data_IF_001009220737
#
_entry.id   IF_001009220737
#
_cell.length_a   1.000
_cell.length_b   1.000
_cell.length_c   1.000
_cell.angle_alpha   90.00
_cell.angle_beta   90.00
_cell.angle_gamma   90.00
#
_symmetry.space_group_name_H-M   'P 1'
#
loop_
_entity.id
_entity.type
_entity.pdbx_description
1 polymer ?
#
# COMPACT_ATOMS: atom_id res chain seq x y z
N UNK A 1 -57.90 -16.74 -4.35
CA UNK A 1 -57.60 -15.30 -3.86
C UNK A 1 -56.30 -15.55 -3.73
N UNK A 2 -55.34 -16.63 -4.93
CA UNK A 2 -53.88 -16.49 -5.16
C UNK A 2 -53.24 -15.63 -5.43
N UNK A 3 -52.57 -14.23 -4.52
CA UNK A 3 -51.86 -13.37 -5.32
C UNK A 3 -50.51 -14.36 -5.66
N UNK A 4 -50.41 -13.91 -7.14
CA UNK A 4 -48.94 -13.08 -8.05
C UNK A 4 -47.69 -13.37 -6.67
N UNK A 5 -46.83 -14.68 -6.67
CA UNK A 5 -46.07 -14.26 -6.13
C UNK A 5 -45.13 -15.40 -7.22
N UNK A 6 -45.55 -15.45 -8.12
CA UNK A 6 -44.93 -16.10 -10.04
C UNK A 6 -43.99 -14.95 -10.42
N UNK A 7 -44.80 -13.74 -10.44
CA UNK A 7 -44.61 -12.45 -11.60
C UNK A 7 -42.85 -12.09 -10.94
N UNK A 8 -42.84 -12.17 -9.61
CA UNK A 8 -42.18 -11.00 -8.51
C UNK A 8 -40.69 -11.95 -8.83
N UNK A 9 -40.52 -13.29 -8.91
CA UNK A 9 -38.97 -13.89 -9.11
C UNK A 9 -38.39 -13.24 -10.24
N UNK A 10 -38.51 -13.42 -11.31
CA UNK A 10 -37.88 -12.82 -13.05
C UNK A 10 -37.29 -11.22 -12.99
N UNK A 11 -38.55 -10.75 -11.90
CA UNK A 11 -38.00 -9.30 -11.81
C UNK A 11 -36.62 -8.96 -10.73
N UNK A 12 -36.90 -9.54 -9.90
CA UNK A 12 -35.97 -9.43 -8.76
C UNK A 12 -34.62 -9.91 -8.90
N UNK A 13 -34.57 -11.08 -9.92
CA UNK A 13 -33.47 -11.22 -10.15
C UNK A 13 -32.69 -10.27 -11.80
N UNK A 14 -33.90 -9.91 -12.49
CA UNK A 14 -33.27 -9.17 -13.25
C UNK A 14 -32.55 -7.35 -12.59
N UNK A 15 -33.20 -6.66 -11.71
CA UNK A 15 -33.11 -6.12 -10.74
C UNK A 15 -31.57 -6.34 -10.34
N UNK A 16 -31.35 -7.43 -9.30
CA UNK A 16 -29.97 -7.64 -9.15
C UNK A 16 -29.02 -7.64 -10.02
N UNK A 17 -29.03 -8.34 -11.29
CA UNK A 17 -28.15 -8.26 -12.63
C UNK A 17 -27.80 -6.80 -12.90
N UNK A 18 -28.70 -5.71 -13.02
CA UNK A 18 -28.21 -4.58 -13.38
C UNK A 18 -27.97 -4.05 -12.55
N UNK A 19 -27.81 -4.02 -11.10
CA UNK A 19 -27.51 -3.54 -10.18
C UNK A 19 -25.66 -3.96 -9.70
N UNK A 20 -25.21 -5.67 -10.26
CA UNK A 20 -24.46 -5.72 -10.33
C UNK A 20 -23.69 -4.99 -11.34
N UNK A 21 -24.18 -5.09 -12.43
CA UNK A 21 -23.60 -4.42 -13.88
C UNK A 21 -23.07 -3.12 -13.68
N UNK A 22 -23.92 -2.27 -13.08
CA UNK A 22 -24.16 -1.17 -12.57
C UNK A 22 -22.90 -0.53 -11.62
N UNK A 23 -23.11 -1.17 -10.64
CA UNK A 23 -21.63 -1.69 -9.28
C UNK A 23 -20.11 -1.37 -10.19
N UNK A 24 -20.26 -2.78 -11.11
CA UNK A 24 -19.18 -3.23 -11.78
C UNK A 24 -18.22 -1.71 -12.70
N UNK A 25 -18.97 -1.33 -13.26
CA UNK A 25 -18.91 -0.30 -14.09
C UNK A 25 -18.69 0.76 -13.33
N UNK A 26 -19.37 1.37 -12.39
CA UNK A 26 -18.68 2.65 -11.73
C UNK A 26 -17.38 2.26 -10.92
N UNK A 27 -17.34 0.72 -10.23
CA UNK A 27 -15.95 0.27 -9.76
C UNK A 27 -14.18 -0.09 -10.72
N UNK A 28 -15.17 0.03 -12.26
CA UNK A 28 -14.25 -0.36 -12.94
C UNK A 28 -13.46 -2.10 -12.63
N UNK A 29 -14.79 -2.60 -12.34
CA UNK A 29 -14.38 -3.76 -12.36
C UNK A 29 -13.93 -4.77 -13.30
N UNK A 30 -13.52 -5.83 -14.33
CA UNK A 30 -13.60 -6.39 -15.18
C UNK A 30 -14.87 -7.33 -15.81
N UNK A 31 -14.79 -7.44 -16.77
CA UNK A 31 -16.20 -8.40 -17.42
C UNK A 31 -16.36 -9.74 -16.71
N UNK A 32 -15.31 -10.16 -16.65
CA UNK A 32 -14.69 -11.64 -16.35
C UNK A 32 -15.04 -11.55 -14.72
N UNK A 33 -14.94 -10.92 -13.88
CA UNK A 33 -14.92 -10.79 -12.01
C UNK A 33 -16.77 -10.39 -12.38
N UNK A 34 -17.21 -9.90 -12.82
CA UNK A 34 -18.78 -9.06 -13.24
C UNK A 34 -19.74 -10.44 -13.65
N UNK A 35 -19.29 -11.36 -14.50
CA UNK A 35 -19.87 -12.85 -15.05
C UNK A 35 -20.01 -13.49 -13.25
N UNK A 36 -18.73 -13.84 -12.87
CA UNK A 36 -18.07 -14.13 -11.38
C UNK A 36 -19.10 -14.08 -10.42
N UNK A 37 -19.51 -12.41 -10.31
CA UNK A 37 -20.39 -11.89 -9.44
C UNK A 37 -21.75 -12.45 -9.84
N UNK A 38 -22.02 -12.64 -10.93
CA UNK A 38 -23.41 -12.97 -11.25
C UNK A 38 -23.53 -14.40 -11.06
N UNK A 39 -22.88 -15.26 -11.62
CA UNK A 39 -22.70 -17.04 -11.16
C UNK A 39 -22.97 -17.03 -9.43
N UNK A 40 -22.38 -16.18 -8.74
CA UNK A 40 -22.11 -16.22 -7.68
C UNK A 40 -24.01 -15.99 -6.67
N UNK A 41 -24.13 -14.81 -7.63
CA UNK A 41 -25.74 -14.43 -7.25
C UNK A 41 -26.59 -15.23 -7.64
N UNK A 42 -26.76 -16.00 -8.65
CA UNK A 42 -27.72 -16.87 -8.95
C UNK A 42 -27.83 -18.98 -7.97
N UNK A 43 -26.48 -18.84 -7.84
CA UNK A 43 -25.74 -19.71 -7.13
C UNK A 43 -26.52 -20.26 -5.61
N UNK A 44 -26.44 -18.35 -5.04
CA UNK A 44 -26.79 -17.91 -3.84
C UNK A 44 -28.47 -18.24 -3.36
N UNK A 45 -28.74 -17.64 -4.90
CA UNK A 45 -30.14 -18.00 -4.51
C UNK A 45 -30.76 -19.05 -4.97
N UNK A 46 -30.41 -19.88 -5.64
CA UNK A 46 -30.67 -21.65 -5.97
C UNK A 46 -30.81 -22.54 -4.36
N UNK A 47 -30.04 -21.72 -3.51
CA UNK A 47 -29.68 -22.21 -2.06
C UNK A 47 -31.07 -22.14 -1.22
N UNK A 48 -31.97 -21.07 -1.53
CA UNK A 48 -32.51 -20.78 -0.23
C UNK A 48 -33.85 -19.85 -1.33
N UNK A 49 -34.91 -20.56 -1.08
CA UNK A 49 -36.35 -19.61 -1.25
C UNK A 49 -36.31 -18.31 -0.41
N UNK A 50 -36.66 -17.70 -1.85
CA UNK A 50 -35.55 -16.40 -1.38
C UNK A 50 -36.66 -15.27 0.17
N UNK A 51 -36.13 -15.47 1.17
CA UNK A 51 -36.43 -14.05 2.31
C UNK A 51 -35.77 -13.10 1.70
N UNK A 52 -36.90 -12.22 1.06
CA UNK A 52 -36.55 -11.33 0.30
C UNK A 52 -35.67 -9.96 1.24
N UNK A 53 -34.72 -9.76 1.60
CA UNK A 53 -33.47 -9.35 2.07
C UNK A 53 -32.95 -8.51 1.59
N UNK A 54 -32.82 -7.38 1.21
CA UNK A 54 -32.46 -6.13 0.11
C UNK A 54 -31.21 -6.70 -0.99
N UNK A 55 -32.05 -6.99 -2.37
CA UNK A 55 -31.75 -7.68 -3.42
C UNK A 55 -30.45 -6.48 -3.90
N UNK A 56 -30.64 -5.21 -3.15
CA UNK A 56 -29.30 -4.46 -3.41
C UNK A 56 -28.35 -4.88 -2.71
N UNK A 57 -28.39 -5.13 -1.05
CA UNK A 57 -26.84 -5.31 -0.39
C UNK A 57 -26.23 -7.09 -0.99
N UNK A 58 -27.31 -8.06 -1.56
CA UNK A 58 -27.33 -9.25 -2.09
C UNK A 58 -26.54 -8.95 -2.90
N UNK A 59 -26.74 -8.17 -4.18
CA UNK A 59 -26.18 -7.75 -5.44
C UNK A 59 -24.47 -7.50 -4.74
N UNK A 60 -24.74 -6.19 -4.41
CA UNK A 60 -22.97 -5.25 -3.59
C UNK A 60 -21.92 -6.75 -2.87
N UNK A 61 -22.69 -7.16 -2.05
CA UNK A 61 -21.87 -8.49 -1.58
C UNK A 61 -21.88 -9.71 -2.36
N UNK A 62 -22.52 -9.96 -3.55
CA UNK A 62 -22.22 -11.22 -4.60
C UNK A 62 -20.73 -10.19 -5.74
N UNK A 63 -20.55 -9.19 -5.64
CA UNK A 63 -19.70 -8.52 -6.42
C UNK A 63 -18.55 -8.21 -5.75
N UNK A 64 -18.59 -7.66 -4.65
CA UNK A 64 -17.55 -8.38 -3.57
C UNK A 64 -16.82 -9.45 -3.30
N UNK A 65 -17.39 -10.36 -3.10
CA UNK A 65 -16.97 -11.78 -3.03
C UNK A 65 -16.28 -12.28 -4.41
N UNK A 66 -17.05 -11.86 -5.65
CA UNK A 66 -16.18 -12.73 -6.80
C UNK A 66 -14.74 -11.52 -7.12
N UNK A 67 -14.80 -10.16 -6.80
CA UNK A 67 -13.91 -9.26 -6.50
C UNK A 67 -12.65 -10.16 -5.90
N UNK A 68 -13.30 -10.44 -4.61
CA UNK A 68 -12.15 -11.21 -4.09
C UNK A 68 -11.97 -12.30 -4.39
N UNK A 69 -12.36 -13.23 -4.52
CA UNK A 69 -12.11 -14.83 -5.45
C UNK A 69 -11.19 -14.41 -6.71
N UNK A 70 -11.54 -13.45 -7.62
CA UNK A 70 -10.79 -13.22 -8.68
C UNK A 70 -9.40 -12.21 -8.13
N UNK A 71 -9.02 -12.14 -7.08
CA UNK A 71 -7.98 -11.00 -6.78
C UNK A 71 -8.18 -9.59 -7.46
N UNK A 72 -9.08 -9.14 -7.67
CA UNK A 72 -9.49 -7.93 -8.15
C UNK A 72 -9.23 -6.50 -6.53
N UNK A 73 -8.37 -5.76 -6.77
CA UNK A 73 -8.25 -4.61 -5.11
C UNK A 73 -9.23 -3.62 -5.17
N UNK A 74 -10.18 -3.96 -4.55
CA UNK A 74 -11.23 -2.80 -4.02
C UNK A 74 -11.40 -2.82 -2.85
N UNK A 75 -11.35 -1.66 -1.65
CA UNK A 75 -11.61 -1.50 -0.26
C UNK A 75 -13.12 -1.96 -0.22
N UNK A 76 -13.43 -2.18 0.95
CA UNK A 76 -15.06 -2.12 1.48
C UNK A 76 -15.75 -0.81 1.30
N UNK A 77 -15.22 0.26 1.13
CA UNK A 77 -16.06 1.63 1.53
C UNK A 77 -16.20 2.18 -0.47
N UNK A 78 -15.39 1.69 -0.90
CA UNK A 78 -15.50 1.52 -2.43
C UNK A 78 -16.81 1.28 -2.88
N UNK A 79 -17.18 -0.16 -2.57
CA UNK A 79 -18.69 -0.53 -2.52
C UNK A 79 -19.38 0.19 -2.00
N UNK A 80 -19.64 0.73 -1.13
CA UNK A 80 -20.50 1.15 0.14
C UNK A 80 -20.64 3.15 -0.86
N UNK A 81 -19.60 3.19 -1.49
CA UNK A 81 -19.68 4.71 -2.10
C UNK A 81 -20.83 4.17 -3.65
N UNK A 82 -19.93 2.79 -4.11
CA UNK A 82 -20.58 2.77 -5.58
C UNK A 82 -22.34 1.88 -5.58
N UNK A 83 -22.93 1.48 -4.06
CA UNK A 83 -24.12 1.04 -3.97
C UNK A 83 -24.87 1.79 -3.24
N UNK A 84 -24.46 2.40 -2.49
CA UNK A 84 -25.06 3.33 -1.22
C UNK A 84 -25.47 2.19 -0.02
N UNK A 85 -25.31 0.63 -0.11
CA UNK A 85 -24.96 -0.11 0.87
C UNK A 85 -24.26 0.22 2.37
N UNK A 86 -25.18 -0.32 3.13
CA UNK A 86 -24.43 0.04 4.51
C UNK A 86 -23.42 -1.21 4.79
N UNK A 87 -22.31 -1.00 5.13
CA UNK A 87 -20.95 -1.07 5.26
C UNK A 87 -21.23 -2.72 6.15
N UNK A 88 -21.72 -2.14 7.26
CA UNK A 88 -22.39 -3.48 8.00
C UNK A 88 -22.62 -4.30 7.36
N UNK A 89 -24.12 -4.28 7.31
CA UNK A 89 -24.38 -5.06 5.97
C UNK A 89 -23.82 -6.10 4.96
N UNK A 90 -23.12 -4.95 4.04
CA UNK A 90 -22.97 -5.05 3.18
C UNK A 90 -21.71 -6.49 3.42
N UNK A 91 -20.46 -6.27 4.14
CA UNK A 91 -20.05 -7.23 4.95
C UNK A 91 -20.42 -8.94 5.90
N UNK A 92 -21.40 -7.73 6.41
CA UNK A 92 -22.33 -9.45 7.06
C UNK A 92 -23.27 -10.03 5.69
N UNK A 93 -23.22 -9.70 5.25
CA UNK A 93 -24.08 -10.50 3.86
C UNK A 93 -22.84 -11.18 2.86
N UNK A 94 -21.70 -10.58 2.74
CA UNK A 94 -20.61 -11.17 2.16
C UNK A 94 -20.08 -12.51 2.87
N UNK A 95 -20.12 -12.17 3.92
CA UNK A 95 -19.66 -13.62 4.87
C UNK A 95 -20.78 -14.26 4.94
N UNK A 96 -22.16 -14.05 4.76
CA UNK A 96 -23.00 -15.28 4.79
C UNK A 96 -23.01 -15.99 3.24
N UNK A 97 -22.63 -15.33 2.11
CA UNK A 97 -23.12 -15.89 0.87
C UNK A 97 -21.38 -16.47 1.24
N UNK A 98 -20.39 -16.18 1.61
CA UNK A 98 -18.81 -17.29 1.42
C UNK A 98 -19.51 -18.21 1.96
N UNK A 99 -19.82 -18.40 3.03
CA UNK A 99 -20.43 -19.79 4.43
C UNK A 99 -21.69 -20.61 3.24
N UNK A 100 -22.12 -19.98 3.06
CA UNK A 100 -23.08 -20.73 2.18
C UNK A 100 -22.74 -21.61 1.27
N UNK A 101 -22.17 -20.94 0.47
CA UNK A 101 -21.27 -21.38 -0.94
C UNK A 101 -20.18 -22.23 -1.05
N UNK A 102 -19.80 -22.04 0.62
CA UNK A 102 -18.15 -22.65 0.77
C UNK A 102 -17.08 -21.99 -0.11
N UNK A 103 -17.16 -20.83 -0.04
CA UNK A 103 -16.01 -20.22 -0.38
C UNK A 103 -15.18 -20.08 0.23
N UNK A 104 -14.00 -20.26 -0.12
CA UNK A 104 -13.04 -19.73 1.42
C UNK A 104 -12.20 -18.32 0.55
N UNK A 105 -12.19 -17.85 1.48
CA UNK A 105 -11.61 -16.31 1.35
C UNK A 105 -10.57 -16.23 2.10
N UNK A 106 -9.47 -17.39 2.86
CA UNK A 106 -8.46 -17.18 3.48
C UNK A 106 -6.95 -16.58 2.13
N UNK A 107 -7.66 -16.66 1.25
CA UNK A 107 -6.76 -16.24 0.19
C UNK A 107 -6.35 -14.62 0.14
N UNK A 108 -7.36 -14.32 0.57
CA UNK A 108 -7.46 -12.48 -0.02
C UNK A 108 -6.99 -11.74 0.87
N UNK A 109 -5.69 -11.67 2.20
CA UNK A 109 -5.09 -11.41 2.53
C UNK A 109 -4.04 -10.41 1.51
N UNK A 110 -3.67 -10.73 0.47
CA UNK A 110 -2.49 -10.46 -0.02
C UNK A 110 -2.14 -8.88 -0.61
N UNK A 111 -1.33 -8.13 0.30
CA UNK A 111 -0.93 -6.49 0.21
C UNK A 111 -0.61 -6.66 -1.52
N UNK A 112 0.07 -7.10 -2.28
CA UNK A 112 0.88 -6.87 -3.58
C UNK A 112 -0.46 -6.36 -4.42
N UNK A 113 -1.60 -6.87 -4.74
CA UNK A 113 -2.62 -6.39 -5.64
C UNK A 113 -2.78 -5.00 -5.35
N UNK A 114 -2.88 -4.63 -3.88
CA UNK A 114 -3.16 -3.04 -4.04
C UNK A 114 -1.82 -2.48 -4.38
N UNK A 115 -0.38 -2.86 -3.88
CA UNK A 115 0.44 -1.88 -4.12
C UNK A 115 0.49 -1.56 -5.75
N UNK A 116 0.42 -2.63 -6.03
CA UNK A 116 0.17 -2.30 -8.35
C UNK A 116 -0.83 -1.42 -8.36
N UNK A 117 -2.74 -1.43 -7.63
CA UNK A 117 -3.36 -1.03 -8.33
C UNK A 117 -2.59 0.90 -7.50
N UNK A 118 -2.45 0.91 -6.61
CA UNK A 118 -1.89 2.33 -5.71
C UNK A 118 -0.65 3.15 -6.15
N UNK A 119 0.13 2.26 -6.96
CA UNK A 119 1.14 2.69 -8.03
C UNK A 119 0.85 2.94 -9.30
N UNK A 120 0.24 2.11 -9.67
CA UNK A 120 -0.90 2.94 -11.27
C UNK A 120 -1.68 4.56 -10.90
N UNK A 121 -2.25 4.19 -9.73
CA UNK A 121 -3.28 5.51 -9.75
C UNK A 121 -2.43 6.59 -8.84
N UNK A 122 -1.36 6.63 -8.38
CA UNK A 122 -0.35 7.85 -7.57
C UNK A 122 0.70 7.99 -9.33
N UNK A 123 0.82 7.56 -10.47
CA UNK A 123 2.06 7.02 -11.41
C UNK A 123 3.57 7.09 -10.72
N UNK A 124 3.30 5.93 -10.33
CA UNK A 124 5.05 6.07 -9.52
C UNK A 124 5.92 5.03 -10.36
N UNK A 125 7.25 5.79 -10.38
CA UNK A 125 7.72 5.05 -10.98
C UNK A 125 7.56 3.38 -10.79
N UNK A 126 8.11 2.75 -11.86
CA UNK A 126 8.26 1.52 -11.51
C UNK A 126 9.15 0.70 -10.81
N UNK A 127 10.17 1.53 -10.72
CA UNK A 127 11.63 1.03 -9.30
C UNK A 127 10.60 1.29 -7.73
N UNK A 128 9.74 2.11 -7.85
CA UNK A 128 9.14 2.35 -6.11
C UNK A 128 8.41 1.70 -5.97
N UNK A 129 7.28 1.41 -7.67
CA UNK A 129 6.46 -0.01 -6.87
C UNK A 129 7.31 -1.41 -6.88
N UNK A 130 8.10 -2.14 -7.73
CA UNK A 130 8.60 -2.99 -7.51
C UNK A 130 9.23 -2.73 -5.89
N UNK A 131 9.69 -2.13 -5.48
CA UNK A 131 10.35 -1.42 -3.88
C UNK A 131 9.53 -1.54 -3.05
N UNK A 132 8.03 -0.97 -3.24
CA UNK A 132 6.94 -1.51 -2.73
C UNK A 132 6.95 -3.05 -2.32
N UNK A 133 6.56 -3.55 -2.84
CA UNK A 133 5.89 -4.94 -3.60
C UNK A 133 7.06 -5.89 -2.80
N UNK A 134 8.98 -5.27 -2.94
CA UNK A 134 9.51 -6.17 -2.11
C UNK A 134 9.55 -5.91 -0.41
N UNK A 135 8.96 -4.62 0.19
CA UNK A 135 8.83 -4.05 1.27
C UNK A 135 7.45 -5.14 2.19
N UNK A 136 6.28 -5.31 1.25
CA UNK A 136 5.27 -6.60 1.56
C UNK A 136 6.13 -7.53 1.52
N UNK A 137 6.93 -8.25 0.49
CA UNK A 137 7.03 -9.44 0.66
C UNK A 137 8.19 -9.46 1.99
N UNK A 138 8.82 -9.01 2.24
CA UNK A 138 9.66 -8.63 2.94
C UNK A 138 9.08 -8.62 4.65
N UNK A 139 7.90 -8.09 5.01
CA UNK A 139 7.48 -8.18 6.00
C UNK A 139 6.40 -9.55 6.06
N UNK A 140 5.58 -10.09 5.39
CA UNK A 140 5.17 -11.45 5.45
C UNK A 140 6.39 -12.40 5.91
N UNK A 141 7.80 -12.41 5.00
CA UNK A 141 8.38 -13.50 5.31
C UNK A 141 8.66 -13.21 6.46
N UNK A 142 8.34 -11.76 7.19
CA UNK A 142 9.00 -11.61 9.02
C UNK A 142 7.82 -12.19 9.84
N UNK A 143 6.80 -12.47 8.98
CA UNK A 143 5.10 -12.99 9.55
C UNK A 143 4.92 -12.29 10.62
N UNK A 144 4.94 -10.70 9.94
CA UNK A 144 4.10 -9.86 10.90
C UNK A 144 2.94 -8.67 9.87
N UNK A 145 2.57 -9.58 8.87
CA UNK A 145 1.17 -8.52 8.13
C UNK A 145 -0.09 -9.51 8.48
N UNK A 146 0.15 -10.43 9.26
CA UNK A 146 -1.02 -11.58 9.93
C UNK A 146 -1.93 -10.68 10.62
N UNK A 147 -3.25 -10.87 10.35
CA UNK A 147 -4.24 -9.61 10.85
C UNK A 147 -4.52 -8.66 10.58
N UNK A 148 -3.49 -8.14 9.91
CA UNK A 148 -3.66 -6.59 9.44
C UNK A 148 -4.66 -6.35 8.06
N UNK A 149 -5.25 -4.61 7.76
CA UNK A 149 -5.90 -5.11 6.09
C UNK A 149 -4.43 -4.56 5.31
N UNK A 150 -4.72 -5.43 4.30
CA UNK A 150 -3.88 -5.53 3.01
C UNK A 150 -3.85 -4.41 2.05
N UNK A 151 -4.85 -3.23 2.20
CA UNK A 151 -4.95 -2.11 1.66
C UNK A 151 -4.32 -1.22 2.35
N UNK A 152 -4.19 -1.05 3.69
CA UNK A 152 -3.21 -0.31 4.59
C UNK A 152 -1.98 -0.50 4.62
N UNK A 153 -1.62 -2.06 4.61
CA UNK A 153 -0.52 -2.87 4.16
C UNK A 153 0.49 -2.16 2.97
N UNK A 154 -0.27 -2.12 2.05
CA UNK A 154 0.32 -2.35 0.90
C UNK A 154 0.46 -0.12 1.08
N UNK A 155 -0.67 0.48 1.04
CA UNK A 155 -0.15 1.81 1.24
C UNK A 155 0.98 2.73 2.21
N UNK A 156 1.33 1.76 3.18
CA UNK A 156 2.36 1.78 3.94
C UNK A 156 3.44 1.25 3.09
N UNK A 157 4.00 0.38 2.67
CA UNK A 157 4.74 -0.32 1.86
C UNK A 157 5.03 0.81 0.40
N UNK A 158 4.06 1.60 0.05
CA UNK A 158 3.88 2.52 -0.95
C UNK A 158 4.43 3.88 -0.28
N UNK A 159 4.11 4.10 0.83
CA UNK A 159 5.00 5.05 1.46
C UNK A 159 6.82 4.81 2.25
N UNK A 160 6.51 3.97 2.40
CA UNK A 160 7.91 3.36 2.54
C UNK A 160 8.70 3.48 1.35
N UNK A 161 8.08 3.09 0.37
CA UNK A 161 9.36 2.86 -0.90
C UNK A 161 9.67 4.38 -1.74
N UNK A 162 8.21 5.35 -1.62
CA UNK A 162 8.38 6.60 -1.78
C UNK A 162 9.20 7.78 -0.84
N UNK A 163 9.71 7.29 0.30
CA UNK A 163 10.44 7.91 1.44
C UNK A 163 11.72 7.35 0.64
N UNK A 164 12.05 6.27 0.51
CA UNK A 164 13.38 5.58 0.47
C UNK A 164 13.99 6.29 -1.25
N UNK A 165 12.44 6.69 -1.96
CA UNK A 165 12.92 7.42 -3.15
C UNK A 165 13.28 8.69 -3.03
N UNK A 166 13.42 9.52 -2.19
CA UNK A 166 13.26 10.77 -1.92
C UNK A 166 12.26 11.29 -2.55
N UNK A 167 10.66 10.60 -3.13
CA UNK A 167 9.42 11.15 -3.51
C UNK A 167 8.35 11.56 -2.36
N UNK A 168 8.12 12.61 -2.85
CA UNK A 168 6.53 13.26 -2.21
C UNK A 168 5.50 12.41 -2.78
N UNK A 169 4.53 11.71 -1.43
CA UNK A 169 3.52 11.51 -1.79
C UNK A 169 2.88 12.18 -0.42
N UNK A 170 1.51 12.50 -0.77
CA UNK A 170 0.83 13.21 -0.01
C UNK A 170 -0.29 11.93 1.28
N UNK A 171 -0.17 12.22 1.77
CA UNK A 171 -0.76 11.33 2.75
C UNK A 171 -2.04 11.20 3.19
N UNK A 172 -2.86 12.46 2.75
CA UNK A 172 -4.18 12.56 2.65
C UNK A 172 -4.74 11.59 1.34
N UNK A 173 -3.79 11.73 0.12
CA UNK A 173 -3.99 10.96 -0.98
C UNK A 173 -3.69 9.56 -0.95
N UNK A 174 -2.65 9.40 -0.07
CA UNK A 174 -3.02 7.46 0.52
C UNK A 174 -3.62 6.93 1.52
N UNK A 175 -4.22 8.08 2.01
CA UNK A 175 -5.61 7.58 3.03
C UNK A 175 -6.60 7.57 1.91
N UNK A 176 -7.29 8.11 1.03
CA UNK A 176 -8.32 8.51 0.54
C UNK A 176 -8.39 7.40 -0.48
N UNK A 177 -7.39 6.76 -1.15
CA UNK A 177 -7.07 5.57 -1.90
C UNK A 177 -6.90 4.60 -1.19
N UNK A 178 -6.91 4.32 0.63
CA UNK A 178 -6.66 2.82 0.76
C UNK A 178 -7.83 2.64 1.67
N UNK A 179 -8.82 4.11 2.20
CA UNK A 179 -9.57 3.82 3.00
C UNK A 179 -9.31 3.40 4.15
N UNK A 180 -8.02 4.05 4.32
CA UNK A 180 -7.96 4.01 6.26
C UNK A 180 -7.33 5.48 6.92
N UNK A 181 -7.17 5.15 7.95
CA UNK A 181 -6.54 6.36 8.88
C UNK A 181 -5.18 6.96 8.25
N UNK A 182 -5.00 7.86 8.57
CA UNK A 182 -3.43 8.66 8.77
C UNK A 182 -2.73 7.32 9.92
N UNK A 183 -3.45 7.10 11.34
CA UNK A 183 -2.80 5.89 12.43
C UNK A 183 -2.35 5.22 11.78
N UNK A 184 -3.48 4.29 10.92
CA UNK A 184 -3.11 3.54 10.47
C UNK A 184 -1.77 3.21 9.72
N UNK A 185 -2.13 3.88 8.24
CA UNK A 185 -0.69 4.03 7.79
C UNK A 185 0.74 4.23 8.38
N UNK A 186 0.66 5.49 9.68
CA UNK A 186 1.65 5.60 10.31
C UNK A 186 2.22 4.18 11.07
N UNK A 187 1.07 3.59 11.85
CA UNK A 187 1.60 2.50 12.74
C UNK A 187 1.89 1.20 11.30
N UNK A 188 1.40 0.82 10.27
CA UNK A 188 2.04 -0.30 9.61
C UNK A 188 3.43 0.13 8.90
N UNK A 189 3.61 1.32 8.70
CA UNK A 189 4.69 2.08 8.26
C UNK A 189 6.37 1.94 9.22
N UNK A 190 5.76 1.86 10.50
CA UNK A 190 6.73 1.67 11.58
C UNK A 190 7.62 0.63 11.71
N UNK A 191 6.43 -0.52 11.62
CA UNK A 191 6.41 -1.58 11.93
C UNK A 191 7.32 -2.26 10.79
N UNK A 192 6.82 -1.73 9.59
CA UNK A 192 7.77 -2.10 8.27
C UNK A 192 8.96 -1.56 7.91
N UNK A 193 9.24 -0.55 8.69
CA UNK A 193 10.50 0.29 9.07
C UNK A 193 11.61 -0.63 9.89
N UNK A 194 10.90 -1.17 11.07
CA UNK A 194 11.75 -2.03 11.98
C UNK A 194 12.26 -3.05 10.78
N UNK A 195 11.13 -3.69 10.39
CA UNK A 195 11.76 -5.11 9.61
C UNK A 195 12.77 -4.85 8.11
N UNK A 196 12.99 -3.80 7.93
CA UNK A 196 13.42 -3.46 6.65
C UNK A 196 15.60 -2.94 7.62
N UNK A 197 15.17 -2.28 8.43
CA UNK A 197 16.03 -1.81 9.22
C UNK A 197 16.70 -3.76 9.81
N UNK A 198 16.24 -4.25 10.31
CA UNK A 198 16.88 -5.61 10.65
C UNK A 198 16.91 -6.15 9.60
N UNK A 199 16.97 -6.27 8.74
CA UNK A 199 17.18 -7.07 7.17
C UNK A 199 18.45 -6.42 6.39
N UNK A 200 18.26 -5.47 6.36
CA UNK A 200 19.52 -4.36 5.78
C UNK A 200 20.16 -3.22 6.83
N UNK A 201 20.24 -3.01 7.67
CA UNK A 201 20.78 -2.39 8.56
C UNK A 201 22.46 -1.64 7.46
N UNK A 202 22.41 -0.37 7.71
CA UNK A 202 23.31 0.63 7.45
C UNK A 202 25.22 0.14 7.74
N UNK A 203 25.87 0.01 6.75
CA UNK A 203 27.27 -0.28 6.82
C UNK A 203 27.85 0.23 7.94
N UNK A 204 29.26 -0.05 8.62
CA UNK A 204 29.64 0.32 9.64
C UNK A 204 30.51 1.70 9.06
N UNK A 205 30.91 1.73 7.81
CA UNK A 205 31.95 2.83 7.33
C UNK A 205 30.99 3.72 6.58
N UNK A 206 31.31 4.94 6.80
CA UNK A 206 30.53 6.52 6.24
C UNK A 206 30.37 5.98 4.91
N UNK A 207 31.40 6.36 3.99
CA UNK A 207 31.35 5.43 3.11
C UNK A 207 31.15 4.58 2.32
N UNK A 208 30.62 3.36 2.82
CA UNK A 208 29.64 2.59 2.33
C UNK A 208 28.38 2.48 2.30
N UNK A 209 27.82 3.47 3.52
CA UNK A 209 26.59 3.48 3.72
C UNK A 209 25.87 4.78 2.50
N UNK A 210 27.11 5.31 2.16
CA UNK A 210 26.27 6.21 0.87
C UNK A 210 26.33 5.48 -0.11
N UNK A 211 26.80 4.25 -0.95
CA UNK A 211 26.28 3.35 -1.38
C UNK A 211 25.10 2.39 -1.50
N UNK A 212 24.78 2.30 -0.10
CA UNK A 212 23.78 1.76 0.65
C UNK A 212 22.46 2.21 0.40
N UNK A 213 22.59 3.95 1.09
CA UNK A 213 21.47 4.62 0.64
C UNK A 213 21.15 4.78 -1.12
N UNK A 214 21.94 4.57 -1.78
CA UNK A 214 21.96 4.71 -3.09
C UNK A 214 21.02 3.63 -3.79
N UNK A 215 20.93 2.72 -2.91
CA UNK A 215 20.09 1.06 -3.68
C UNK A 215 18.99 2.01 -3.87
N UNK A 216 18.01 2.99 -3.05
CA UNK A 216 17.05 3.20 -3.65
C UNK A 216 16.56 4.78 -3.65
N UNK A 217 17.64 5.47 -3.28
CA UNK A 217 17.54 6.76 -3.24
C UNK A 217 18.62 7.10 -4.63
N UNK A 218 17.40 8.14 -5.15
CA UNK A 218 17.74 8.04 -6.53
C UNK A 218 19.33 9.53 -6.85
N UNK A 219 20.07 9.66 -6.06
CA UNK A 219 21.20 10.32 -5.71
C UNK A 219 22.14 10.09 -6.92
N UNK A 220 22.43 10.94 -8.19
CA UNK A 220 23.27 11.15 -8.82
C UNK A 220 24.92 10.63 -8.62
N UNK A 221 25.55 9.77 -9.39
CA UNK A 221 27.06 9.33 -9.19
C UNK A 221 27.83 10.40 -8.98
N UNK A 222 27.45 11.90 -9.58
CA UNK A 222 28.04 12.99 -9.26
C UNK A 222 27.86 13.80 -7.46
N UNK A 223 26.65 13.55 -7.29
CA UNK A 223 26.20 13.48 -5.73
C UNK A 223 27.27 12.56 -5.00
N UNK A 224 27.02 11.36 -5.28
CA UNK A 224 27.81 10.50 -4.00
C UNK A 224 29.29 10.63 -4.27
N UNK A 225 29.81 10.90 -5.23
CA UNK A 225 31.41 11.15 -5.07
C UNK A 225 31.68 12.28 -4.65
N UNK A 226 30.92 13.54 -4.56
CA UNK A 226 31.25 14.66 -3.90
C UNK A 226 31.18 14.25 -2.30
N UNK A 227 30.11 13.29 -1.95
CA UNK A 227 29.43 13.09 -0.91
C UNK A 227 31.11 12.32 0.07
N UNK A 228 31.52 11.55 -1.22
CA UNK A 228 32.57 10.27 -0.56
C UNK A 228 33.75 11.59 -0.27
N UNK A 229 33.80 12.50 -1.33
CA UNK A 229 35.50 13.22 -1.09
C UNK A 229 34.98 14.27 0.18
N UNK A 230 33.43 14.87 0.71
CA UNK A 230 33.80 15.73 1.76
C UNK A 230 34.03 14.77 2.84
N UNK A 231 33.61 13.33 3.02
CA UNK A 231 33.83 12.38 4.08
C UNK A 231 34.86 11.73 4.08
N UNK A 232 36.12 11.97 3.14
CA UNK A 232 37.25 11.55 2.99
C UNK A 232 37.81 12.80 3.99
N UNK A 233 37.65 13.97 3.36
CA UNK A 233 38.16 15.44 4.17
C UNK A 233 37.71 15.27 5.27
N UNK A 234 36.28 15.17 6.35
CA UNK A 234 36.45 15.34 7.31
C UNK A 234 36.98 14.48 8.00
N UNK A 235 37.19 12.94 7.58
CA UNK A 235 37.88 12.00 8.55
C UNK A 235 39.20 12.27 9.31
N UNK A 236 39.85 13.50 8.66
CA UNK A 236 40.85 14.26 8.78
C UNK A 236 40.70 14.99 10.53
N UNK A 237 39.44 15.04 10.77
CA UNK A 237 39.25 16.16 11.85
C UNK A 237 38.07 15.02 12.86
N UNK A 238 36.98 14.22 12.50
CA UNK A 238 36.11 13.78 13.15
C UNK A 238 36.07 12.65 13.02
N UNK A 239 35.51 11.55 14.05
CA UNK A 239 35.75 10.07 13.56
C UNK A 239 34.57 9.58 12.87
N UNK A 240 34.24 9.99 11.58
CA UNK A 240 33.09 9.74 10.68
C UNK A 240 32.44 8.35 10.79
N UNK A 241 32.96 7.41 10.94
CA UNK A 241 32.47 5.97 10.72
C UNK A 241 32.09 5.73 12.60
N UNK A 242 32.18 6.48 13.39
CA UNK A 242 31.69 6.19 14.64
C UNK A 242 29.87 5.83 14.46
N UNK A 243 29.63 6.88 14.07
CA UNK A 243 27.71 7.33 13.35
C UNK A 243 27.90 7.45 11.99
N UNK A 244 28.40 6.22 10.75
CA UNK A 244 28.76 6.00 9.88
C UNK A 244 27.12 6.69 9.15
N UNK A 245 26.12 5.98 9.86
CA UNK A 245 25.05 6.46 8.86
C UNK A 245 24.58 8.09 8.47
N UNK A 246 24.83 8.27 9.82
CA UNK A 246 24.26 10.20 10.06
C UNK A 246 25.13 10.86 8.95
N UNK A 247 26.84 10.53 9.40
CA UNK A 247 27.84 11.38 8.07
C UNK A 247 27.08 10.72 6.94
N UNK A 248 27.09 9.99 6.84
CA UNK A 248 26.71 9.29 5.12
C UNK A 248 25.49 10.15 4.45
N UNK A 249 24.44 10.23 5.44
CA UNK A 249 23.14 11.01 5.28
C UNK A 249 23.65 12.38 5.14
N UNK A 250 24.15 13.04 5.89
CA UNK A 250 24.75 14.72 5.77
C UNK A 250 25.53 15.00 4.93
N UNK A 251 26.47 13.93 4.67
CA UNK A 251 27.24 14.53 3.22
C UNK A 251 26.64 14.13 2.14
N UNK A 252 25.80 13.38 1.71
CA UNK A 252 24.76 13.14 0.92
C UNK A 252 23.82 14.25 0.79
N UNK A 253 23.80 14.69 2.16
CA UNK A 253 22.69 16.10 2.00
C UNK A 253 23.74 17.58 1.19
N UNK A 254 24.99 17.67 2.15
CA UNK A 254 25.24 19.01 1.58
C UNK A 254 25.82 18.66 0.18
N UNK A 255 26.16 17.41 -0.29
CA UNK A 255 27.11 16.99 -1.60
C UNK A 255 25.47 17.51 -2.57
N UNK A 256 24.12 17.22 -2.14
CA UNK A 256 23.02 17.77 -3.32
C UNK A 256 22.87 19.20 -3.04
N UNK A 257 22.90 19.90 -2.04
CA UNK A 257 22.68 20.97 -1.64
C UNK A 257 23.32 21.65 -2.85
N UNK A 258 25.21 21.47 -2.86
CA UNK A 258 26.42 21.73 -3.91
C UNK A 258 25.83 21.44 -4.94
N UNK A 259 25.42 20.60 -5.29
CA UNK A 259 25.17 20.07 -6.72
C UNK A 259 23.67 20.73 -7.59
N UNK A 260 22.92 21.53 -6.37
CA UNK A 260 21.39 21.56 -6.96
C UNK A 260 20.13 20.68 -7.35
N UNK A 261 20.50 19.77 -6.17
CA UNK A 261 19.97 18.25 -6.02
C UNK A 261 19.86 18.06 -4.75
N UNK A 262 19.13 19.15 -3.97
CA UNK A 262 18.62 19.08 -2.85
C UNK A 262 18.10 17.06 -2.34
N UNK A 263 18.48 16.62 -1.72
CA UNK A 263 17.97 15.35 -0.73
C UNK A 263 17.07 15.67 0.29
N UNK A 264 15.63 15.30 0.75
CA UNK A 264 14.92 15.49 1.53
C UNK A 264 15.21 14.82 2.89
N UNK A 265 15.29 15.45 3.85
CA UNK A 265 15.59 14.99 5.48
C UNK A 265 15.19 13.72 5.76
N UNK A 266 13.74 13.08 5.17
CA UNK A 266 13.14 12.24 5.36
C UNK A 266 13.45 10.99 4.63
N UNK A 267 13.97 11.07 3.43
CA UNK A 267 14.71 10.08 2.82
C UNK A 267 16.00 9.45 3.29
N UNK A 268 16.86 10.76 4.32
CA UNK A 268 18.09 10.51 4.65
C UNK A 268 17.86 9.95 5.98
N UNK A 269 16.84 10.33 7.03
CA UNK A 269 16.94 9.62 8.69
C UNK A 269 16.25 8.46 8.71
N UNK A 270 14.77 8.22 7.56
CA UNK A 270 14.49 7.28 8.27
C UNK A 270 14.95 5.88 7.60
N UNK A 271 15.81 5.57 6.84
CA UNK A 271 15.95 4.09 6.34
C UNK A 271 17.24 3.93 7.22
N UNK A 272 17.77 4.91 7.89
CA UNK A 272 18.68 4.29 9.00
C UNK A 272 18.38 4.28 10.18
N UNK A 273 17.47 5.39 10.12
CA UNK A 273 17.04 5.46 12.06
C UNK A 273 17.66 6.44 12.46
N UNK A 274 18.62 7.15 11.88
CA UNK A 274 19.29 8.93 12.51
C UNK A 274 17.99 9.88 13.04
N UNK A 275 18.35 10.83 13.70
CA UNK A 275 17.83 11.95 14.02
C UNK A 275 17.97 12.87 13.31
N UNK A 276 16.84 13.95 12.59
CA UNK A 276 17.62 14.88 12.29
C UNK A 276 18.24 15.80 13.00
N UNK A 277 18.54 16.11 14.16
CA UNK A 277 19.71 16.74 14.92
C UNK A 277 21.22 16.51 14.37
N UNK A 278 21.15 15.17 14.42
CA UNK A 278 22.25 14.21 14.21
C UNK A 278 23.07 14.62 13.08
N UNK A 279 21.78 14.34 12.25
CA UNK A 279 22.56 14.95 10.39
C UNK A 279 22.31 16.52 10.04
N UNK A 280 21.65 17.58 11.05
CA UNK A 280 22.45 19.43 10.80
C UNK A 280 23.47 19.24 11.37
N UNK A 281 23.62 18.52 12.82
CA UNK A 281 25.57 19.40 13.03
C UNK A 281 26.47 18.30 12.12
N UNK A 282 26.47 17.24 11.86
CA UNK A 282 27.43 16.51 10.75
C UNK A 282 27.28 17.57 9.67
N UNK A 283 26.29 17.76 9.29
CA UNK A 283 26.00 18.68 7.56
C UNK A 283 27.32 20.13 7.86
N UNK A 284 26.88 20.69 8.87
CA UNK A 284 27.34 22.02 9.65
C UNK A 284 28.94 21.82 9.72
N UNK A 285 29.31 20.54 10.10
CA UNK A 285 30.70 20.08 10.42
C UNK A 285 31.33 19.96 8.80
N UNK A 286 30.43 19.74 8.25
CA UNK A 286 31.12 19.05 6.37
C UNK A 286 31.10 20.66 5.89
N UNK A 287 30.60 21.61 6.04
CA UNK A 287 30.09 23.13 5.36
C UNK A 287 31.25 23.55 6.30
N UNK A 288 31.67 23.66 6.64
CA UNK A 288 32.99 24.41 7.80
C UNK A 288 34.12 23.77 6.79
N UNK A 289 34.11 22.78 6.47
CA UNK A 289 35.74 22.36 6.08
C UNK A 289 35.40 22.93 3.98
#
# INVERSE_FOLDING_TARGET
MTTDETSAEPQVVGDALDRIQSAATVLGVPAETTETAVAVFRRHRDQRAAHAHNVATTAAACLYVACKVERVPRTVDEFVDATEADRTQLLRRAKAVTSELGIDLSGFADASQYVDRYADELALPEGVADRAREIVDHCEDAGIAGGKSPSGWAAAAIYNACVEADMDVRQDTLTELADVTHVTIRNRYKEQREVLRERNPPPATAAAAIDWYREYLPASEYVADTARELLATAADYHPVDDEAAAWAAASLRVAGERAGAPIGMKALKTPAGCSSSDIHERASDLESL
#
